data_IF_254984853325
#
_entry.id   IF_254984853325
#
_cell.length_a   1.000
_cell.length_b   1.000
_cell.length_c   1.000
_cell.angle_alpha   90.00
_cell.angle_beta   90.00
_cell.angle_gamma   90.00
#
_symmetry.space_group_name_H-M   'P 1'
#
loop_
_entity.id
_entity.type
_entity.pdbx_description
1 polymer ?
#
# COMPACT_ATOMS: atom_id res chain seq x y z
N UNK A 1 -24.92 11.61 -5.00
CA UNK A 1 -24.84 10.05 -3.68
C UNK A 1 -23.36 10.42 -2.71
N UNK A 2 -23.32 10.30 -1.68
CA UNK A 2 -22.59 10.69 -0.77
C UNK A 2 -21.87 9.27 -0.18
N UNK A 3 -20.23 9.34 -0.20
CA UNK A 3 -19.88 8.24 0.55
C UNK A 3 -19.01 8.41 1.17
N UNK A 4 -19.18 7.84 2.95
CA UNK A 4 -18.68 8.42 3.94
C UNK A 4 -17.51 7.29 4.24
N UNK A 5 -15.75 6.98 3.79
CA UNK A 5 -15.09 6.05 4.33
C UNK A 5 -14.44 6.05 5.47
N UNK A 6 -14.72 4.96 6.25
CA UNK A 6 -13.93 5.11 7.52
C UNK A 6 -12.51 4.15 7.47
N UNK A 7 -11.58 5.29 8.25
CA UNK A 7 -10.93 4.82 8.24
C UNK A 7 -10.11 4.37 9.90
N UNK A 8 -9.25 3.72 10.50
CA UNK A 8 -9.19 3.23 11.21
C UNK A 8 -8.08 3.72 12.19
N UNK A 9 -7.23 4.54 11.27
CA UNK A 9 -5.83 5.65 11.59
C UNK A 9 -5.88 6.27 10.28
N UNK A 10 -5.77 7.75 10.36
CA UNK A 10 -5.42 8.72 9.72
C UNK A 10 -4.76 9.60 10.05
N UNK A 11 -3.37 9.37 11.29
CA UNK A 11 -2.57 9.91 11.92
C UNK A 11 -1.60 9.70 10.45
N UNK A 12 -0.23 10.09 11.24
CA UNK A 12 0.95 10.50 10.13
C UNK A 12 1.53 8.83 10.53
N UNK A 13 1.02 8.35 11.35
CA UNK A 13 2.03 7.17 11.58
C UNK A 13 1.05 6.09 10.69
N UNK A 14 -0.07 6.31 10.33
CA UNK A 14 -0.96 5.68 9.93
C UNK A 14 -1.43 5.86 8.25
N UNK A 15 -2.79 5.94 7.91
CA UNK A 15 -3.02 6.08 6.08
C UNK A 15 -2.47 7.74 6.53
N UNK A 16 -2.58 8.67 6.81
CA UNK A 16 -1.87 9.44 6.84
C UNK A 16 -0.68 10.03 6.56
N UNK A 17 0.46 9.05 6.30
CA UNK A 17 1.70 9.17 6.52
C UNK A 17 1.90 9.19 4.93
N UNK A 18 1.41 9.11 4.01
CA UNK A 18 2.03 8.51 2.54
C UNK A 18 0.77 9.94 2.05
N UNK A 19 0.46 10.63 2.92
CA UNK A 19 -0.07 12.20 2.16
C UNK A 19 -1.19 11.97 0.83
N UNK A 20 -1.65 11.29 1.19
CA UNK A 20 -2.96 10.77 -0.10
C UNK A 20 -2.69 9.71 -1.10
N UNK A 21 -2.00 9.23 -0.81
CA UNK A 21 -0.98 8.11 -1.91
C UNK A 21 -1.22 6.24 -1.30
N UNK A 22 -2.28 6.80 -0.08
CA UNK A 22 -2.55 5.36 0.26
C UNK A 22 -4.18 4.92 -0.11
N UNK A 23 -4.84 4.05 -0.32
CA UNK A 23 -6.18 3.39 -0.20
C UNK A 23 -6.99 3.37 -0.01
N UNK A 24 -7.49 4.75 0.95
CA UNK A 24 -8.75 5.42 1.19
C UNK A 24 -8.70 6.87 0.21
N UNK A 25 -7.46 7.19 0.18
CA UNK A 25 -7.33 8.53 -0.81
C UNK A 25 -8.22 8.23 -2.54
N UNK A 26 -6.68 6.81 -2.71
CA UNK A 26 -7.30 5.97 -4.32
C UNK A 26 -8.39 6.26 -4.27
N UNK A 27 -9.55 5.39 -3.32
CA UNK A 27 -10.70 5.38 -3.50
C UNK A 27 -11.12 6.42 -3.64
N UNK A 28 -11.03 7.72 -2.76
CA UNK A 28 -11.75 9.12 -2.80
C UNK A 28 -11.71 9.59 -4.24
N UNK A 29 -10.63 9.62 -4.66
CA UNK A 29 -10.50 10.45 -5.95
C UNK A 29 -11.45 9.60 -7.38
N UNK A 30 -11.11 7.97 -7.35
CA UNK A 30 -11.70 7.19 -7.99
C UNK A 30 -13.49 7.23 -8.06
N UNK A 31 -13.68 7.52 -6.79
CA UNK A 31 -15.26 7.70 -6.41
C UNK A 31 -15.97 9.06 -6.80
N UNK A 32 -14.77 10.01 -6.83
CA UNK A 32 -15.13 11.09 -7.68
C UNK A 32 -15.16 11.74 -8.92
N UNK A 33 -14.30 10.70 -9.54
CA UNK A 33 -14.40 10.72 -10.92
C UNK A 33 -15.60 10.39 -11.47
N UNK A 34 -16.27 9.19 -10.62
CA UNK A 34 -17.81 8.99 -11.04
C UNK A 34 -19.16 10.05 -10.58
N UNK A 35 -18.74 10.83 -9.77
CA UNK A 35 -19.35 12.09 -9.89
C UNK A 35 -19.94 11.45 -7.86
N UNK A 36 -18.89 10.85 -7.09
CA UNK A 36 -19.44 11.18 -6.21
C UNK A 36 -19.32 11.99 -5.14
N UNK A 37 -20.03 12.48 -4.29
CA UNK A 37 -19.22 13.27 -2.93
C UNK A 37 -18.66 12.41 -1.85
N UNK A 38 -17.89 12.85 -1.55
CA UNK A 38 -16.75 11.85 -0.77
C UNK A 38 -16.13 12.18 0.72
N UNK A 39 -16.23 11.74 1.72
CA UNK A 39 -16.03 12.08 3.12
C UNK A 39 -14.63 11.31 3.35
N UNK A 40 -13.68 11.37 4.31
CA UNK A 40 -12.89 10.71 4.86
C UNK A 40 -13.19 10.74 6.21
N UNK A 41 -14.10 9.81 7.07
CA UNK A 41 -13.94 10.12 8.61
C UNK A 41 -13.06 8.82 9.15
N UNK A 42 -12.19 9.58 10.04
CA UNK A 42 -11.30 8.70 10.59
C UNK A 42 -10.43 9.06 11.81
N UNK A 43 -10.10 7.58 12.80
CA UNK A 43 -9.32 8.25 14.05
C UNK A 43 -7.53 9.13 13.89
N UNK A 44 -7.16 9.64 14.73
CA UNK A 44 -6.26 10.22 15.13
C UNK A 44 -5.53 10.14 15.68
N UNK A 45 -4.06 9.82 16.12
CA UNK A 45 -3.51 9.21 17.58
C UNK A 45 -2.85 10.36 18.08
N UNK A 46 -2.26 11.43 16.56
CA UNK A 46 -1.84 12.84 16.52
C UNK A 46 -2.06 13.53 15.63
N UNK A 47 -1.89 14.69 15.27
CA UNK A 47 -2.14 15.87 14.67
C UNK A 47 -1.76 15.16 13.02
N UNK A 48 -2.96 15.36 11.91
CA UNK A 48 -3.11 15.67 10.81
C UNK A 48 -2.11 15.69 10.07
N UNK A 49 -1.55 15.13 9.55
CA UNK A 49 -0.66 15.40 8.58
C UNK A 49 -0.88 16.57 7.59
N UNK A 50 -0.20 17.69 7.74
CA UNK A 50 -0.55 18.89 6.85
C UNK A 50 -0.65 18.92 5.07
N UNK A 51 -0.31 17.85 4.79
CA UNK A 51 -0.27 17.24 3.51
C UNK A 51 -1.80 16.71 3.06
N UNK A 52 -2.37 16.42 4.00
CA UNK A 52 -3.79 15.47 3.97
C UNK A 52 -4.48 16.61 3.86
N UNK A 53 -4.55 18.07 4.74
CA UNK A 53 -5.71 18.85 4.42
C UNK A 53 -5.50 19.92 3.05
N UNK A 54 -4.57 19.58 1.98
CA UNK A 54 -4.86 19.96 0.78
C UNK A 54 -5.32 19.01 -0.61
N UNK A 55 -6.17 17.60 0.55
CA UNK A 55 -6.72 17.02 -0.57
C UNK A 55 -8.04 18.04 -0.92
N UNK A 56 -8.60 17.52 -1.79
CA UNK A 56 -10.22 17.68 -2.40
C UNK A 56 -11.29 17.23 -1.88
N UNK A 57 -11.47 16.40 -0.80
CA UNK A 57 -12.63 15.74 -0.41
C UNK A 57 -12.55 16.47 1.08
N UNK A 58 -13.35 15.90 1.66
CA UNK A 58 -13.73 16.49 3.50
C UNK A 58 -12.77 15.05 3.72
N UNK A 59 -12.25 15.92 5.13
CA UNK A 59 -11.39 14.62 6.07
C UNK A 59 -11.76 15.20 7.13
N UNK A 60 -12.43 14.51 7.93
CA UNK A 60 -13.30 14.38 9.79
C UNK A 60 -12.13 13.71 10.46
N UNK A 61 -11.43 14.48 11.08
CA UNK A 61 -11.24 13.82 12.21
C UNK A 61 -10.90 13.30 13.30
N UNK A 62 -11.30 12.18 13.98
CA UNK A 62 -11.62 12.00 15.44
C UNK A 62 -10.54 11.63 16.52
N UNK A 63 -10.63 12.47 17.42
CA UNK A 63 -9.53 11.91 18.21
C UNK A 63 -9.65 10.77 19.07
N UNK A 64 -8.89 9.91 19.16
CA UNK A 64 -9.02 8.38 19.35
C UNK A 64 -7.99 8.64 20.92
N UNK A 65 -9.22 8.08 21.97
CA UNK A 65 -8.85 7.09 23.27
C UNK A 65 -8.09 5.81 22.68
N UNK A 66 -7.06 5.64 23.46
CA UNK A 66 -6.22 4.13 22.55
C UNK A 66 -6.86 3.06 23.64
N UNK A 67 -8.09 2.90 24.80
CA UNK A 67 -8.31 1.87 25.39
C UNK A 67 -10.06 1.88 25.87
N UNK A 68 -10.37 0.72 25.95
CA UNK A 68 -11.59 1.06 26.23
C UNK A 68 -11.74 1.14 27.84
N UNK A 69 -12.27 1.52 28.58
CA UNK A 69 -13.71 2.35 27.97
C UNK A 69 -13.98 3.15 27.37
N UNK A 70 -12.74 3.97 27.36
CA UNK A 70 -12.39 6.10 26.49
C UNK A 70 -12.62 5.32 25.54
N UNK A 71 -12.52 4.64 24.34
CA UNK A 71 -12.67 4.52 23.18
C UNK A 71 -13.95 4.34 22.92
N UNK A 72 -15.16 4.27 23.36
CA UNK A 72 -16.61 4.09 23.01
C UNK A 72 -17.09 5.45 22.92
N UNK A 73 -16.41 6.55 23.39
CA UNK A 73 -16.79 8.17 22.96
C UNK A 73 -16.19 8.37 21.92
N UNK A 74 -14.84 8.18 21.46
CA UNK A 74 -13.83 8.19 20.60
C UNK A 74 -15.58 7.50 19.23
N UNK A 75 -15.55 5.97 19.63
CA UNK A 75 -16.37 5.51 18.44
C UNK A 75 -17.77 6.05 18.28
N UNK A 76 -18.81 6.68 19.35
CA UNK A 76 -19.81 7.16 19.28
C UNK A 76 -19.34 9.04 18.62
N UNK A 77 -18.20 9.36 18.67
CA UNK A 77 -17.99 10.57 18.16
C UNK A 77 -18.02 10.02 16.81
N UNK A 78 -17.11 8.99 16.26
CA UNK A 78 -17.28 8.82 14.87
C UNK A 78 -18.65 8.63 13.73
N UNK A 79 -19.23 7.82 14.71
CA UNK A 79 -20.76 7.48 14.36
C UNK A 79 -21.47 8.51 14.15
N UNK A 80 -21.05 9.89 14.38
CA UNK A 80 -22.34 10.48 14.97
C UNK A 80 -21.96 11.55 13.30
N UNK A 81 -20.41 11.13 13.00
CA UNK A 81 -20.50 11.93 11.82
C UNK A 81 -20.51 11.19 10.70
N UNK A 82 -20.83 9.95 10.87
CA UNK A 82 -20.91 9.10 9.45
C UNK A 82 -22.07 9.98 8.39
N UNK A 83 -22.33 10.61 7.72
CA UNK A 83 -23.50 11.24 6.54
C UNK A 83 -23.61 10.46 5.25
N UNK A 84 -22.55 9.42 4.94
CA UNK A 84 -22.89 9.25 3.33
C UNK A 84 -24.09 8.45 3.25
N UNK A 85 -24.42 8.27 2.28
CA UNK A 85 -25.69 7.42 1.74
C UNK A 85 -25.38 6.01 1.79
N UNK A 86 -23.30 5.55 1.95
CA UNK A 86 -23.20 4.38 1.30
C UNK A 86 -22.07 4.59 2.69
N UNK A 87 -21.87 3.40 3.53
CA UNK A 87 -20.81 3.59 4.47
C UNK A 87 -19.62 2.66 3.63
N UNK A 88 -18.48 3.06 3.72
CA UNK A 88 -17.09 2.41 3.09
C UNK A 88 -16.18 2.12 4.15
N UNK A 89 -16.03 0.93 5.03
CA UNK A 89 -15.55 0.77 6.01
C UNK A 89 -13.71 0.12 5.28
N UNK A 90 -12.73 0.80 5.59
CA UNK A 90 -11.53 0.73 5.16
C UNK A 90 -10.86 -0.12 6.17
N UNK A 91 -10.19 -1.44 5.56
CA UNK A 91 -9.29 -2.27 6.54
C UNK A 91 -10.80 -3.40 7.08
N UNK A 92 -10.25 -3.92 7.53
CA UNK A 92 -10.86 -5.48 8.18
C UNK A 92 -10.49 -5.59 9.64
N UNK A 93 -11.14 -4.40 9.81
CA UNK A 93 -10.60 -3.69 11.40
C UNK A 93 -12.03 -3.74 12.52
N UNK A 94 -12.18 -4.27 13.78
CA UNK A 94 -13.04 -3.40 14.90
C UNK A 94 -13.64 -1.93 14.83
N UNK A 95 -12.67 -1.36 14.43
CA UNK A 95 -12.21 0.33 14.42
C UNK A 95 -13.04 0.85 12.90
N UNK A 96 -13.22 0.17 12.15
CA UNK A 96 -13.61 0.39 10.78
C UNK A 96 -14.97 -0.47 10.21
N UNK A 97 -14.53 -1.83 10.14
CA UNK A 97 -15.80 -2.60 9.29
C UNK A 97 -16.80 -3.05 11.06
N UNK A 98 -16.25 -2.75 11.95
CA UNK A 98 -17.00 -2.91 13.06
C UNK A 98 -17.82 -2.08 13.62
N UNK A 99 -17.36 -1.11 13.47
CA UNK A 99 -18.31 0.59 13.31
C UNK A 99 -19.27 0.63 12.32
N UNK A 100 -18.71 0.01 11.40
CA UNK A 100 -19.72 0.78 10.32
C UNK A 100 -21.12 -0.81 10.28
N UNK A 101 -20.76 -1.38 10.94
CA UNK A 101 -22.08 -2.71 10.84
C UNK A 101 -22.64 -1.44 12.06
N UNK A 102 -22.03 -1.21 13.50
CA UNK A 102 -23.13 -0.64 14.38
C UNK A 102 -24.00 0.46 13.55
N UNK A 103 -23.13 1.38 12.42
CA UNK A 103 -23.93 2.55 11.65
C UNK A 103 -24.98 1.53 11.34
N UNK A 104 -24.80 0.88 10.15
CA UNK A 104 -25.96 -0.43 9.66
C UNK A 104 -26.90 -0.45 10.26
N UNK A 105 -26.31 -0.69 11.57
CA UNK A 105 -27.96 -1.42 12.32
C UNK A 105 -28.70 -0.30 12.70
N UNK A 106 -27.96 1.12 12.81
CA UNK A 106 -28.79 2.45 13.71
C UNK A 106 -29.72 2.86 12.45
N UNK A 107 -29.07 2.82 11.34
CA UNK A 107 -29.55 3.57 10.11
C UNK A 107 -29.96 3.00 8.70
N UNK A 108 -30.01 1.60 8.54
CA UNK A 108 -30.05 1.09 7.84
C UNK A 108 -29.84 0.93 6.60
N UNK A 109 -28.48 1.71 6.48
CA UNK A 109 -27.20 2.02 5.39
C UNK A 109 -26.44 1.57 4.54
N UNK A 110 -26.02 1.16 3.18
CA UNK A 110 -25.45 -0.37 3.05
C UNK A 110 -24.11 0.02 3.28
N UNK A 111 -23.07 -1.34 3.86
CA UNK A 111 -22.02 -1.42 4.22
C UNK A 111 -20.70 -1.93 2.93
N UNK A 112 -19.81 -1.41 2.62
CA UNK A 112 -19.07 -2.09 1.72
C UNK A 112 -17.68 -1.60 2.57
N UNK A 113 -16.86 -2.78 2.37
CA UNK A 113 -15.92 -3.45 3.44
C UNK A 113 -14.72 -3.22 1.99
N UNK A 114 -13.62 -2.59 2.79
CA UNK A 114 -12.53 -2.65 1.49
C UNK A 114 -11.28 -3.50 1.91
N UNK A 115 -10.77 -4.26 1.65
CA UNK A 115 -9.88 -5.40 2.84
C UNK A 115 -8.59 -4.99 1.61
N UNK A 116 -7.59 -4.18 2.32
CA UNK A 116 -5.92 -3.84 1.86
C UNK A 116 -5.31 -4.50 1.97
N UNK A 117 -5.16 -5.19 3.09
CA UNK A 117 -4.01 -6.21 4.00
C UNK A 117 -4.65 -7.08 4.57
N UNK A 118 -3.82 -8.27 5.06
CA UNK A 118 -4.88 -9.39 5.94
C UNK A 118 -4.33 -8.83 7.70
N UNK A 119 -4.59 -7.99 8.70
CA UNK A 119 -4.22 -7.59 9.30
C UNK A 119 -3.63 -8.37 10.50
N UNK A 120 -4.29 -10.20 10.45
CA UNK A 120 -3.80 -11.39 11.31
C UNK A 120 -2.51 -11.40 10.68
N UNK A 121 -2.01 -11.27 9.58
CA UNK A 121 -0.77 -11.94 9.30
C UNK A 121 0.57 -11.32 10.09
N UNK A 122 0.22 -10.02 10.54
CA UNK A 122 1.20 -9.56 10.65
C UNK A 122 1.42 -10.04 12.91
N UNK A 123 0.92 -10.56 12.95
CA UNK A 123 0.99 -11.61 14.38
C UNK A 123 0.87 -13.06 14.04
N UNK A 124 1.25 -13.54 12.95
CA UNK A 124 1.76 -15.04 12.24
C UNK A 124 0.05 -15.65 11.61
N UNK A 125 -0.71 -14.48 11.23
CA UNK A 125 -2.10 -15.23 10.65
C UNK A 125 -2.73 -16.55 11.22
N UNK A 126 -3.29 -17.31 10.39
CA UNK A 126 -4.22 -19.13 10.86
C UNK A 126 -3.25 -18.97 12.18
N UNK A 127 -1.80 -19.24 12.14
CA UNK A 127 -0.97 -20.11 13.43
C UNK A 127 -1.42 -19.26 14.70
N UNK A 128 -2.11 -17.85 14.75
CA UNK A 128 -2.20 -17.08 15.49
C UNK A 128 -3.26 -17.81 16.59
N UNK A 129 -2.67 -17.90 17.92
CA UNK A 129 -3.98 -18.42 19.25
C UNK A 129 -3.37 -17.72 20.14
N UNK A 130 -4.85 -17.11 20.99
CA UNK A 130 -4.78 -16.51 22.36
C UNK A 130 -4.98 -17.19 23.42
N UNK A 131 -3.92 -18.06 24.17
CA UNK A 131 -4.36 -18.99 25.25
C UNK A 131 -3.44 -18.37 26.99
N UNK A 132 -4.43 -17.53 27.04
CA UNK A 132 -4.05 -17.02 28.08
C UNK A 132 -4.10 -17.65 30.03
N UNK A 133 -3.15 -17.45 30.51
CA UNK A 133 -3.08 -18.21 31.68
C UNK A 133 -4.10 -17.42 32.70
N UNK A 134 -5.13 -17.76 33.53
CA UNK A 134 -5.81 -16.49 34.52
C UNK A 134 -5.44 -15.87 34.81
N UNK A 135 -3.82 -15.97 35.62
CA UNK A 135 -3.64 -13.92 35.74
C UNK A 135 -3.27 -13.15 35.01
N UNK A 136 -2.95 -13.93 33.52
CA UNK A 136 -2.64 -13.35 32.25
C UNK A 136 -4.04 -12.87 31.27
N UNK A 137 -4.85 -13.34 31.89
CA UNK A 137 -6.58 -13.10 31.36
C UNK A 137 -6.88 -11.94 32.10
N UNK A 138 -6.54 -11.92 33.68
CA UNK A 138 -7.32 -10.73 34.45
C UNK A 138 -6.31 -9.50 34.28
N UNK A 139 -4.77 -9.64 34.05
CA UNK A 139 -4.16 -8.33 33.37
C UNK A 139 -4.72 -7.64 32.11
N UNK A 140 -5.14 -8.55 31.24
CA UNK A 140 -4.90 -8.15 29.82
C UNK A 140 -6.27 -7.44 29.68
N UNK A 141 -7.54 -7.71 30.56
CA UNK A 141 -8.59 -7.25 30.95
C UNK A 141 -8.67 -5.74 31.95
N UNK A 142 -8.18 -5.83 33.25
CA UNK A 142 -8.37 -5.38 34.37
C UNK A 142 -7.10 -4.12 34.27
N UNK A 143 -5.65 -4.08 34.08
CA UNK A 143 -5.16 -2.98 33.76
C UNK A 143 -5.12 -1.99 32.42
N UNK A 144 -4.92 -0.75 32.75
CA UNK A 144 -5.52 0.23 32.23
C UNK A 144 -4.96 0.31 30.49
N UNK A 145 -4.36 -0.54 30.41
CA UNK A 145 -3.40 -0.79 29.44
C UNK A 145 -3.24 -2.29 28.75
N UNK A 146 -4.12 -2.76 29.09
CA UNK A 146 -4.44 -4.33 28.91
C UNK A 146 -4.61 -4.51 27.64
N UNK A 147 -3.89 -5.87 27.36
CA UNK A 147 -3.95 -6.13 25.86
C UNK A 147 -5.67 -5.88 25.14
N UNK A 148 -6.62 -6.71 26.06
CA UNK A 148 -7.71 -6.93 25.65
C UNK A 148 -8.54 -5.37 25.25
N UNK A 149 -8.23 -4.46 26.31
CA UNK A 149 -8.88 -3.01 26.09
C UNK A 149 -8.27 -2.23 24.64
N UNK A 150 -7.13 -2.98 23.98
CA UNK A 150 -7.04 -2.38 22.64
C UNK A 150 -7.91 -2.65 21.28
N UNK A 151 -8.65 -1.97 20.67
CA UNK A 151 -9.75 -2.31 20.18
C UNK A 151 -9.14 -3.23 18.60
N UNK A 152 -8.25 -3.08 18.33
CA UNK A 152 -7.97 -3.54 17.22
C UNK A 152 -6.50 -4.58 17.68
N UNK A 153 -6.85 -4.99 18.91
CA UNK A 153 -6.14 -6.04 19.38
C UNK A 153 -6.12 -7.24 18.32
N UNK A 154 -4.80 -8.66 17.95
CA UNK A 154 -5.43 -9.62 17.59
C UNK A 154 -6.38 -10.33 17.91
N UNK A 155 -6.77 -10.41 18.86
CA UNK A 155 -7.88 -11.42 19.13
C UNK A 155 -8.89 -10.65 19.02
N UNK A 156 -9.60 -9.77 18.75
CA UNK A 156 -10.44 -8.92 18.14
C UNK A 156 -10.50 -8.70 16.66
N UNK A 157 -9.16 -8.97 16.06
CA UNK A 157 -8.69 -8.64 14.33
C UNK A 157 -9.46 -10.15 13.77
N UNK A 158 -9.08 -11.38 14.97
CA UNK A 158 -9.88 -12.40 14.45
C UNK A 158 -10.97 -12.54 14.41
N UNK A 159 -11.75 -12.59 15.11
CA UNK A 159 -13.41 -12.10 15.48
C UNK A 159 -13.54 -11.31 14.21
N UNK A 160 -13.57 -10.21 13.72
CA UNK A 160 -14.09 -9.65 13.23
C UNK A 160 -14.00 -10.17 11.25
N UNK A 161 -13.00 -11.00 11.47
CA UNK A 161 -13.19 -11.90 10.30
C UNK A 161 -14.21 -12.42 9.99
N UNK A 162 -14.94 -13.21 11.07
CA UNK A 162 -16.10 -13.87 10.63
C UNK A 162 -17.29 -12.88 10.09
N UNK A 163 -16.84 -11.52 10.55
CA UNK A 163 -18.55 -10.76 10.12
C UNK A 163 -18.28 -10.57 8.55
N UNK A 164 -17.29 -10.66 7.98
CA UNK A 164 -17.06 -10.06 6.61
C UNK A 164 -18.19 -10.29 5.55
N UNK A 165 -18.74 -11.26 5.87
CA UNK A 165 -20.32 -11.75 5.04
C UNK A 165 -21.48 -10.88 5.26
N UNK A 166 -21.19 -9.93 6.34
CA UNK A 166 -22.19 -8.76 6.90
C UNK A 166 -22.26 -7.61 6.14
N UNK A 167 -20.93 -7.35 5.55
CA UNK A 167 -20.75 -6.01 4.24
C UNK A 167 -21.82 -6.76 3.10
N UNK A 168 -22.61 -5.48 2.82
CA UNK A 168 -23.44 -5.69 0.97
C UNK A 168 -22.19 -6.07 0.09
N UNK A 169 -21.07 -5.23 0.13
CA UNK A 169 -20.17 -5.82 -0.95
C UNK A 169 -18.60 -5.71 -0.60
N UNK A 170 -17.66 -6.31 -0.97
CA UNK A 170 -16.32 -6.42 -0.60
C UNK A 170 -15.74 -6.16 -1.69
N UNK A 171 -14.82 -5.21 -1.54
CA UNK A 171 -13.66 -5.15 -2.46
C UNK A 171 -12.24 -5.14 -1.52
N UNK A 172 -11.27 -5.93 -2.38
CA UNK A 172 -10.14 -6.00 -1.69
C UNK A 172 -9.11 -5.97 -3.22
N UNK A 173 -7.72 -5.62 -3.21
CA UNK A 173 -6.76 -5.16 -4.38
C UNK A 173 -6.22 -6.35 -4.79
N UNK A 174 -5.74 -7.33 -4.03
CA UNK A 174 -5.18 -8.87 -4.73
C UNK A 174 -5.82 -9.69 -4.43
N UNK A 175 -5.23 -11.02 -5.43
CA UNK A 175 -6.30 -12.97 -5.99
C UNK A 175 -5.87 -12.84 -4.24
N UNK A 176 -5.10 -12.83 -3.49
CA UNK A 176 -4.83 -13.67 -2.08
C UNK A 176 -5.84 -13.43 -1.07
N UNK A 177 -5.77 -12.37 -0.76
CA UNK A 177 -7.27 -11.63 -0.15
C UNK A 177 -8.41 -12.07 -0.99
N UNK A 178 -9.00 -11.51 -2.08
CA UNK A 178 -10.04 -12.19 -2.48
C UNK A 178 -10.04 -14.06 -2.46
N UNK A 179 -9.33 -14.74 -2.68
CA UNK A 179 -9.70 -16.43 -2.81
C UNK A 179 -9.32 -16.68 -0.86
N UNK A 180 -9.02 -15.41 -0.61
CA UNK A 180 -9.43 -15.82 1.43
C UNK A 180 -10.51 -15.37 1.73
N UNK A 181 -11.38 -14.14 1.79
CA UNK A 181 -12.19 -13.48 1.73
C UNK A 181 -13.57 -13.15 1.17
N UNK A 182 -12.94 -13.48 -0.34
CA UNK A 182 -14.57 -13.24 -1.08
C UNK A 182 -14.13 -11.96 -1.71
N UNK A 183 -15.46 -11.46 -2.77
CA UNK A 183 -15.15 -10.10 -2.67
C UNK A 183 -14.87 -9.48 -4.32
N UNK A 184 -15.00 -8.46 -5.01
CA UNK A 184 -14.75 -8.17 -6.67
C UNK A 184 -13.04 -7.37 -5.97
N UNK A 185 -12.23 -7.94 -6.92
CA UNK A 185 -11.34 -7.36 -7.36
C UNK A 185 -10.98 -6.27 -7.44
N UNK A 186 -10.26 -5.03 -6.74
CA UNK A 186 -10.31 -3.53 -7.21
C UNK A 186 -8.91 -3.42 -6.88
N UNK A 187 -7.90 -3.06 -7.91
CA UNK A 187 -6.27 -3.12 -7.59
C UNK A 187 -6.30 -1.76 -7.23
N UNK A 188 -5.41 -1.56 -6.60
CA UNK A 188 -4.57 -0.25 -6.39
C UNK A 188 -5.03 1.29 -8.06
N UNK A 189 -5.39 1.86 -7.99
CA UNK A 189 -5.53 2.96 -8.96
C UNK A 189 -3.93 3.66 -9.03
N UNK A 190 -3.52 3.73 -10.26
CA UNK A 190 -2.58 4.60 -10.46
C UNK A 190 -2.91 6.31 -11.25
N UNK A 191 -2.77 7.47 -10.58
CA UNK A 191 -2.58 8.65 -11.23
C UNK A 191 -1.77 8.97 -12.50
N UNK A 192 -2.31 8.23 -13.59
CA UNK A 192 -1.14 8.09 -14.61
C UNK A 192 -1.41 9.38 -15.30
N UNK A 193 -1.92 9.97 -15.34
CA UNK A 193 -1.86 12.07 -15.45
C UNK A 193 -0.52 12.87 -14.57
N UNK A 194 -0.45 12.39 -13.36
CA UNK A 194 0.97 12.75 -12.53
C UNK A 194 1.94 12.13 -12.84
N UNK A 195 1.74 10.56 -12.90
CA UNK A 195 3.02 9.53 -13.50
C UNK A 195 2.67 9.27 -14.96
N UNK A 196 3.30 10.56 -15.74
CA UNK A 196 3.22 11.12 -17.22
C UNK A 196 4.65 11.15 -17.31
N UNK A 197 5.61 10.12 -17.97
CA UNK A 197 6.96 10.43 -18.34
C UNK A 197 7.11 10.99 -19.48
N UNK A 198 6.07 11.81 -20.64
CA UNK A 198 6.30 12.56 -21.15
C UNK A 198 6.61 14.11 -20.49
N UNK A 199 6.29 14.42 -19.12
CA UNK A 199 5.97 15.59 -18.42
C UNK A 199 7.73 15.55 -17.88
N UNK A 200 8.62 14.50 -17.59
CA UNK A 200 9.59 14.25 -16.92
C UNK A 200 11.24 14.25 -17.91
N UNK A 201 12.15 14.81 -17.56
CA UNK A 201 13.34 14.25 -18.39
C UNK A 201 14.08 13.32 -17.49
N UNK A 202 14.52 12.08 -18.41
CA UNK A 202 15.07 11.25 -17.00
C UNK A 202 16.69 11.76 -16.80
N UNK A 203 17.62 11.91 -17.69
CA UNK A 203 18.30 13.02 -17.14
C UNK A 203 18.38 14.07 -16.59
N UNK A 204 18.06 14.78 -17.11
CA UNK A 204 17.81 16.37 -16.03
C UNK A 204 17.20 15.79 -14.70
N UNK A 205 16.48 14.53 -14.49
CA UNK A 205 16.09 14.15 -12.89
C UNK A 205 17.51 13.36 -12.56
N UNK A 206 17.93 12.86 -13.55
CA UNK A 206 19.40 12.07 -12.32
C UNK A 206 20.61 13.60 -12.66
N UNK A 207 20.60 14.31 -13.23
CA UNK A 207 21.86 15.20 -12.52
C UNK A 207 21.18 15.76 -11.21
N UNK A 208 19.95 16.42 -11.33
CA UNK A 208 19.34 16.97 -9.74
C UNK A 208 19.18 16.55 -8.95
N UNK A 209 18.95 14.94 -8.81
CA UNK A 209 19.57 14.00 -7.90
C UNK A 209 20.91 13.77 -7.52
N UNK A 210 21.42 13.99 -8.14
CA UNK A 210 23.12 13.32 -8.20
C UNK A 210 23.44 11.90 -8.47
N UNK A 211 22.74 11.69 -9.63
CA UNK A 211 22.60 10.12 -10.08
C UNK A 211 23.48 9.70 -11.37
N UNK A 212 24.05 11.14 -12.00
CA UNK A 212 24.13 10.80 -13.69
C UNK A 212 25.20 9.65 -14.23
N UNK A 213 26.22 9.60 -12.76
CA UNK A 213 27.58 8.94 -12.76
C UNK A 213 27.26 7.26 -12.48
N UNK A 214 25.83 7.06 -12.30
CA UNK A 214 25.47 5.66 -12.35
C UNK A 214 24.66 5.27 -13.56
N UNK A 215 24.21 3.89 -13.69
CA UNK A 215 23.24 2.97 -14.17
C UNK A 215 22.23 2.73 -13.05
N UNK A 216 21.27 3.70 -12.65
CA UNK A 216 20.23 3.01 -11.84
C UNK A 216 19.23 2.13 -11.90
N UNK A 217 19.48 1.40 -10.66
CA UNK A 217 18.03 0.05 -9.95
C UNK A 217 17.58 1.12 -8.76
N UNK A 218 16.48 1.54 -9.13
CA UNK A 218 15.20 2.01 -7.94
C UNK A 218 14.28 1.10 -7.33
N UNK A 219 14.41 1.38 -5.69
CA UNK A 219 13.60 0.80 -5.08
C UNK A 219 12.59 1.88 -4.07
N UNK A 220 11.74 2.13 -4.84
CA UNK A 220 10.83 3.52 -4.07
C UNK A 220 9.37 2.65 -3.24
N UNK A 221 10.37 3.55 -2.22
CA UNK A 221 9.76 2.54 -0.65
C UNK A 221 10.70 2.52 0.28
N UNK A 222 10.03 2.47 1.45
CA UNK A 222 10.75 1.37 2.61
C UNK A 222 11.41 0.34 2.28
N UNK A 223 12.31 0.27 2.88
CA UNK A 223 13.23 -1.61 2.52
C UNK A 223 12.36 -2.40 3.89
N UNK A 224 12.18 -3.72 3.74
CA UNK A 224 11.67 -4.40 4.73
C UNK A 224 12.67 -5.92 4.09
N UNK A 225 12.47 -6.97 5.31
CA UNK A 225 12.88 -8.22 4.85
C UNK A 225 12.04 -8.70 3.98
N UNK A 226 10.65 -9.09 4.35
CA UNK A 226 10.23 -9.64 2.89
C UNK A 226 10.12 -9.05 1.51
N UNK A 227 10.48 -7.65 1.22
CA UNK A 227 10.45 -7.06 0.17
C UNK A 227 11.84 -7.47 -0.98
N UNK A 228 12.45 -8.11 -0.16
CA UNK A 228 13.70 -8.73 -0.67
C UNK A 228 14.84 -7.76 -1.64
N UNK A 229 15.16 -6.61 -0.54
CA UNK A 229 16.32 -5.81 -0.99
C UNK A 229 17.41 -6.47 -1.01
N UNK A 230 17.86 -7.48 -0.14
CA UNK A 230 19.18 -7.62 0.16
C UNK A 230 19.50 -8.78 -1.43
N UNK A 231 18.44 -9.34 -2.24
CA UNK A 231 18.79 -10.32 -2.76
C UNK A 231 19.53 -9.46 -4.34
N UNK A 232 19.08 -8.25 -4.21
CA UNK A 232 19.26 -7.14 -5.73
C UNK A 232 20.61 -6.69 -5.15
N UNK A 233 20.96 -6.23 -3.92
CA UNK A 233 22.02 -5.65 -3.36
C UNK A 233 23.16 -7.07 -3.42
N UNK A 234 22.97 -8.29 -3.16
CA UNK A 234 23.37 -9.74 -3.23
C UNK A 234 24.07 -10.04 -4.96
N UNK A 235 23.00 -9.75 -6.07
CA UNK A 235 23.00 -9.22 -7.67
C UNK A 235 24.11 -8.17 -8.18
N UNK A 236 24.18 -6.96 -7.28
CA UNK A 236 24.72 -6.10 -7.56
C UNK A 236 26.54 -6.42 -7.34
N UNK A 237 26.56 -7.18 -6.63
CA UNK A 237 27.98 -7.52 -5.69
C UNK A 237 28.25 -8.45 -6.33
N UNK A 238 27.82 -9.52 -7.11
CA UNK A 238 27.90 -10.94 -7.85
C UNK A 238 28.25 -10.29 -9.49
N UNK A 239 27.97 -9.09 -9.92
CA UNK A 239 28.11 -8.22 -10.66
C UNK A 239 29.36 -7.77 -11.27
N UNK A 240 29.97 -7.09 -9.44
CA UNK A 240 30.50 -6.37 -9.45
C UNK A 240 31.22 -4.99 -10.20
N UNK A 241 30.11 -4.47 -11.02
CA UNK A 241 29.98 -3.04 -11.75
C UNK A 241 30.07 -2.30 -11.35
N UNK A 242 30.94 -0.97 -11.07
CA UNK A 242 31.11 -0.02 -10.63
C UNK A 242 30.29 1.17 -10.73
N UNK A 243 29.70 1.28 -11.59
CA UNK A 243 28.78 1.82 -11.91
C UNK A 243 27.86 1.67 -11.83
N UNK A 244 26.86 0.77 -11.19
CA UNK A 244 25.95 -0.06 -11.03
C UNK A 244 25.81 0.94 -9.67
N UNK A 245 24.51 1.17 -8.99
CA UNK A 245 23.65 1.51 -7.88
C UNK A 245 22.06 0.90 -7.56
N UNK A 246 21.72 0.65 -6.45
CA UNK A 246 20.77 0.34 -5.78
C UNK A 246 20.35 2.13 -5.56
N UNK A 247 18.94 2.62 -6.19
CA UNK A 247 18.56 4.13 -5.27
C UNK A 247 17.37 3.50 -4.06
N UNK A 248 17.64 3.58 -3.25
CA UNK A 248 16.41 3.13 -1.83
C UNK A 248 15.91 4.74 -1.74
N UNK A 249 14.76 4.98 -2.30
CA UNK A 249 13.20 6.03 -1.69
C UNK A 249 12.96 6.18 -0.26
N UNK A 250 13.28 6.42 0.60
CA UNK A 250 12.75 6.55 1.92
C UNK A 250 13.87 5.48 2.42
N UNK A 251 12.92 5.88 3.80
CA UNK A 251 13.84 4.84 5.10
C UNK A 251 12.80 3.81 5.72
N UNK A 252 13.46 2.75 6.45
CA UNK A 252 12.42 2.36 7.19
C UNK A 252 12.09 3.24 8.95
N UNK A 253 10.71 3.13 8.72
CA UNK A 253 10.28 3.94 9.98
C UNK A 253 10.31 3.32 11.47
N UNK A 254 10.20 2.08 11.03
CA UNK A 254 9.93 1.01 12.09
C UNK A 254 10.86 0.23 13.11
N UNK A 255 12.31 0.47 12.28
CA UNK A 255 13.53 -0.09 12.70
C UNK A 255 14.69 0.11 12.01
N UNK A 256 15.75 -0.28 12.51
CA UNK A 256 17.12 0.13 11.71
C UNK A 256 17.74 -0.44 10.62
N UNK A 257 16.80 -1.92 10.21
CA UNK A 257 16.74 -2.24 8.76
C UNK A 257 17.60 -1.47 7.40
N UNK A 258 17.54 -0.26 7.30
CA UNK A 258 18.17 0.53 6.18
C UNK A 258 19.29 0.65 6.58
N UNK A 259 19.87 0.94 8.03
CA UNK A 259 21.18 1.33 8.37
C UNK A 259 21.94 -0.38 8.28
N UNK A 260 20.93 -1.16 8.68
CA UNK A 260 22.28 -2.81 8.35
C UNK A 260 21.87 -2.71 6.78
N UNK A 261 21.33 -2.50 6.42
CA UNK A 261 21.90 -2.63 4.65
C UNK A 261 22.62 -1.63 3.86
N UNK A 262 22.98 -0.51 4.73
CA UNK A 262 23.85 0.06 4.39
C UNK A 262 25.00 0.05 4.73
N UNK A 263 25.32 -0.24 6.53
CA UNK A 263 26.61 -1.46 6.63
C UNK A 263 27.07 -2.49 6.30
N UNK A 264 26.25 -3.17 5.15
CA UNK A 264 26.75 -4.40 4.66
C UNK A 264 26.92 -3.89 3.05
N UNK A 265 25.74 -3.41 2.91
CA UNK A 265 26.21 -2.84 1.30
C UNK A 265 26.40 -1.75 0.73
N UNK A 266 26.71 -0.63 1.52
CA UNK A 266 26.79 1.01 1.51
C UNK A 266 27.74 1.00 -0.03
N UNK A 267 28.45 0.75 -0.45
CA UNK A 267 29.23 0.60 -1.62
C UNK A 267 28.20 0.48 -2.97
N UNK A 268 27.04 -0.01 -2.89
CA UNK A 268 26.05 -0.40 -3.96
C UNK A 268 24.51 0.62 -3.73
N UNK A 269 24.63 1.16 -2.27
CA UNK A 269 23.56 1.98 -1.79
C UNK A 269 23.62 3.39 -2.24
N UNK A 270 22.42 3.85 -2.92
CA UNK A 270 22.32 5.55 -2.86
C UNK A 270 20.63 5.84 -1.98
N UNK A 271 21.41 6.20 -0.62
CA UNK A 271 19.67 6.03 0.25
C UNK A 271 19.50 7.70 -0.36
N UNK A 272 18.36 7.70 -0.53
CA UNK A 272 17.67 9.06 -1.19
C UNK A 272 16.21 9.26 0.29
N UNK A 273 16.48 10.30 0.89
CA UNK A 273 14.73 10.86 1.67
C UNK A 273 13.71 10.02 0.87
N UNK A 274 13.34 10.59 1.86
CA UNK A 274 11.50 10.50 1.89
C UNK A 274 10.89 11.71 0.70
N UNK A 275 10.39 11.13 -0.59
CA UNK A 275 10.16 12.81 -0.94
C UNK A 275 8.51 12.39 -1.12
N UNK A 276 7.44 13.90 -0.85
CA UNK A 276 5.78 14.01 -1.07
C UNK A 276 5.60 13.13 -2.50
N UNK A 277 4.53 12.67 -2.58
CA UNK A 277 3.76 11.83 -3.42
C UNK A 277 3.95 12.88 -4.84
N UNK A 278 3.83 14.37 -5.17
CA UNK A 278 4.00 14.94 -6.13
C UNK A 278 5.38 14.91 -6.71
N UNK A 279 6.60 14.47 -5.85
CA UNK A 279 7.39 14.42 -6.91
C UNK A 279 8.17 13.02 -7.43
N UNK A 280 7.34 12.21 -6.25
CA UNK A 280 7.96 10.99 -6.82
C UNK A 280 8.04 10.35 -8.34
N UNK A 281 6.73 11.00 -9.26
CA UNK A 281 6.89 10.78 -10.94
C UNK A 281 8.91 11.31 -11.82
N UNK A 282 9.12 12.66 -10.94
CA UNK A 282 10.64 13.27 -11.60
C UNK A 282 11.28 12.00 -10.79
N UNK A 283 11.37 11.45 -9.44
CA UNK A 283 12.63 10.53 -8.70
C UNK A 283 12.49 9.36 -9.57
N UNK A 284 10.99 8.65 -9.93
CA UNK A 284 11.09 7.28 -10.58
C UNK A 284 11.59 7.54 -12.16
N UNK A 285 11.66 8.65 -12.55
CA UNK A 285 12.01 9.15 -13.85
C UNK A 285 13.99 8.68 -14.00
N UNK A 286 14.37 9.21 -12.76
CA UNK A 286 15.97 8.87 -12.88
C UNK A 286 15.70 7.63 -13.03
N UNK A 287 15.29 6.50 -12.91
CA UNK A 287 15.76 5.72 -12.52
C UNK A 287 15.78 4.40 -14.30
N UNK A 288 16.64 3.61 -13.98
CA UNK A 288 16.95 2.86 -15.75
C UNK A 288 15.97 1.89 -15.23
N UNK A 289 16.00 1.13 -14.52
CA UNK A 289 15.17 -0.27 -13.59
C UNK A 289 14.37 0.27 -12.44
N UNK A 290 13.23 -0.21 -12.54
CA UNK A 290 12.56 -0.65 -10.93
C UNK A 290 12.46 -1.93 -10.50
N UNK A 291 13.25 -2.47 -9.51
CA UNK A 291 13.23 -3.59 -8.94
C UNK A 291 11.83 -3.38 -8.10
N UNK A 292 11.14 -5.03 -8.03
CA UNK A 292 10.09 -4.68 -7.34
C UNK A 292 10.30 -6.70 -6.47
N UNK A 293 11.40 -7.14 -5.49
CA UNK A 293 11.85 -7.99 -5.38
C UNK A 293 11.37 -9.20 -4.31
N UNK A 294 10.23 -8.76 -4.21
CA UNK A 294 9.70 -9.05 -3.27
C UNK A 294 10.01 -10.78 -2.59
N UNK A 295 9.88 -11.40 -1.92
CA UNK A 295 10.18 -12.50 -0.90
C UNK A 295 8.63 -13.36 -0.65
N UNK A 296 8.61 -14.77 -1.06
CA UNK A 296 7.21 -15.19 -0.91
C UNK A 296 7.06 -15.68 0.60
N UNK A 297 5.79 -14.58 1.29
CA UNK A 297 5.72 -14.67 2.33
C UNK A 297 4.49 -14.05 2.68
N UNK A 298 3.42 -14.79 3.56
CA UNK A 298 2.12 -14.31 3.65
C UNK A 298 1.95 -12.67 3.24
N UNK A 299 2.73 -11.84 4.04
CA UNK A 299 3.05 -10.37 4.04
C UNK A 299 3.18 -9.34 3.11
N UNK A 300 3.66 -10.57 2.03
CA UNK A 300 4.43 -10.35 0.26
C UNK A 300 3.24 -10.54 -0.27
N UNK A 301 2.57 -11.22 -0.22
CA UNK A 301 0.58 -12.33 -0.75
C UNK A 301 0.53 -11.15 -0.04
N UNK A 302 -0.45 -10.57 0.66
CA UNK A 302 -1.42 -10.05 1.18
C UNK A 302 -1.50 -8.41 0.41
N UNK A 303 -0.18 -7.83 -0.10
CA UNK A 303 0.20 -6.26 -0.66
C UNK A 303 0.10 -6.10 -2.25
N UNK A 304 -0.29 -5.52 -1.88
CA UNK A 304 -0.64 -4.70 -3.23
C UNK A 304 0.85 -3.68 -3.93
N UNK A 305 2.03 -4.08 -4.41
CA UNK A 305 3.43 -3.22 -4.66
C UNK A 305 3.23 -2.09 -5.67
N UNK A 306 2.44 -1.32 -4.74
CA UNK A 306 2.71 0.50 -5.45
C UNK A 306 4.08 0.75 -6.15
N UNK A 307 4.99 0.24 -5.74
CA UNK A 307 5.80 0.48 -6.86
C UNK A 307 6.26 0.38 -7.90
N UNK A 308 5.56 -1.03 -7.86
CA UNK A 308 5.39 -1.71 -9.68
C UNK A 308 4.50 -0.91 -10.38
N UNK A 309 3.12 -0.35 -9.98
CA UNK A 309 2.46 0.37 -10.68
C UNK A 309 3.45 2.14 -11.16
N UNK A 310 3.60 2.41 -9.90
CA UNK A 310 4.81 3.46 -10.13
C UNK A 310 6.05 3.37 -11.39
N UNK A 311 6.59 2.44 -11.67
CA UNK A 311 7.33 1.80 -12.24
C UNK A 311 6.73 1.75 -13.87
N UNK A 312 5.88 0.77 -14.04
CA UNK A 312 4.96 0.28 -15.07
C UNK A 312 4.38 2.39 -15.74
N UNK A 313 3.88 3.10 -15.17
CA UNK A 313 3.35 4.30 -15.09
C UNK A 313 4.14 5.23 -15.68
N UNK A 314 5.21 5.17 -15.06
CA UNK A 314 6.51 5.78 -16.15
C UNK A 314 6.83 4.84 -16.91
N UNK A 315 6.92 4.00 -17.85
CA UNK A 315 7.16 3.45 -19.01
C UNK A 315 8.66 2.84 -18.62
N UNK A 316 9.47 2.42 -16.87
CA UNK A 316 10.07 1.87 -16.89
C UNK A 316 10.75 0.42 -17.11
N UNK A 317 11.73 -0.27 -17.18
CA UNK A 317 11.94 -1.44 -17.37
C UNK A 317 11.84 -1.99 -15.70
N UNK A 318 11.23 -3.33 -15.75
CA UNK A 318 10.50 -3.32 -14.02
C UNK A 318 11.42 -5.12 -13.86
N UNK A 319 12.18 -5.15 -13.11
CA UNK A 319 12.65 -6.68 -12.60
C UNK A 319 11.51 -6.84 -11.74
N UNK A 320 11.11 -7.92 -11.56
CA UNK A 320 10.01 -8.03 -10.36
C UNK A 320 9.95 -9.97 -10.20
N UNK A 321 9.71 -10.04 -8.78
CA UNK A 321 9.62 -11.37 -8.46
C UNK A 321 8.20 -12.09 -8.89
N UNK A 322 8.16 -13.63 -8.96
CA UNK A 322 7.03 -14.06 -9.14
C UNK A 322 6.05 -14.49 -8.12
N UNK A 323 6.01 -13.38 -6.95
CA UNK A 323 5.06 -13.71 -5.71
C UNK A 323 3.67 -13.16 -6.11
N UNK A 324 2.52 -13.27 -5.45
CA UNK A 324 1.43 -12.79 -5.30
C UNK A 324 0.90 -12.47 -6.38
N UNK A 325 0.41 -11.19 -6.84
CA UNK A 325 -0.24 -10.86 -8.02
C UNK A 325 1.24 -10.02 -9.16
N UNK A 326 2.14 -10.39 -8.76
CA UNK A 326 2.70 -9.77 -9.52
C UNK A 326 3.06 -10.07 -10.73
N UNK A 327 3.08 -11.71 -11.26
CA UNK A 327 3.33 -11.89 -12.48
C UNK A 327 1.49 -11.22 -13.09
N UNK A 328 0.69 -11.61 -12.28
CA UNK A 328 -0.54 -11.07 -13.31
C UNK A 328 -0.46 -9.61 -13.65
N UNK A 329 -0.02 -8.58 -12.46
CA UNK A 329 0.38 -7.12 -12.97
C UNK A 329 0.75 -6.88 -13.86
N UNK A 330 2.38 -7.84 -14.18
CA UNK A 330 3.47 -7.38 -15.36
C UNK A 330 3.00 -8.01 -16.41
N UNK A 331 2.31 -9.09 -16.51
CA UNK A 331 2.47 -10.16 -17.51
C UNK A 331 3.80 -10.27 -18.34
N UNK A 332 3.37 -9.78 -19.69
CA UNK A 332 4.57 -10.20 -20.52
C UNK A 332 5.30 -8.58 -20.67
N UNK A 333 4.93 -8.17 -19.43
CA UNK A 333 6.10 -6.23 -19.93
C UNK A 333 6.66 -5.94 -18.79
N UNK A 334 6.71 -7.32 -17.75
CA UNK A 334 7.95 -7.22 -17.11
C UNK A 334 9.42 -8.24 -17.41
N UNK A 335 10.34 -8.29 -16.25
CA UNK A 335 11.37 -8.80 -16.55
C UNK A 335 11.14 -9.98 -15.35
N UNK A 336 10.17 -10.90 -14.73
CA UNK A 336 10.13 -11.86 -13.94
C UNK A 336 11.19 -12.76 -13.37
N UNK A 337 11.38 -13.20 -11.95
CA UNK A 337 12.45 -13.71 -11.60
C UNK A 337 11.67 -14.31 -10.59
N UNK A 338 12.73 -15.71 -10.13
CA UNK A 338 12.02 -16.21 -8.84
C UNK A 338 12.50 -15.65 -7.93
N UNK A 339 11.34 -15.35 -6.74
CA UNK A 339 11.73 -15.01 -5.26
C UNK A 339 13.49 -16.00 -4.51
N UNK A 340 14.08 -15.07 -3.97
CA UNK A 340 15.23 -15.58 -3.51
C UNK A 340 16.28 -15.72 -4.31
N UNK A 341 16.41 -15.10 -5.73
CA UNK A 341 17.24 -15.76 -6.96
C UNK A 341 18.14 -14.40 -7.55
N UNK A 342 19.03 -13.95 -6.74
CA UNK A 342 20.00 -13.00 -6.65
C UNK A 342 20.53 -13.33 -8.01
N UNK A 343 21.07 -14.24 -8.28
CA UNK A 343 21.50 -15.00 -9.80
C UNK A 343 20.38 -14.74 -10.88
N UNK A 344 19.29 -14.74 -10.84
CA UNK A 344 18.42 -14.81 -11.80
C UNK A 344 18.33 -12.89 -12.03
N UNK A 345 18.19 -12.16 -10.90
CA UNK A 345 18.42 -10.53 -10.78
C UNK A 345 19.49 -10.42 -11.72
N UNK A 346 20.37 -10.34 -11.71
CA UNK A 346 21.62 -10.15 -12.20
C UNK A 346 21.89 -10.37 -13.56
N UNK A 347 21.72 -11.65 -14.14
CA UNK A 347 21.22 -11.60 -15.58
C UNK A 347 19.96 -11.08 -16.14
N UNK A 348 19.00 -10.52 -15.27
CA UNK A 348 18.41 -9.67 -15.94
C UNK A 348 18.69 -8.14 -16.06
N UNK A 349 19.28 -7.98 -15.04
CA UNK A 349 20.21 -6.72 -15.07
C UNK A 349 21.34 -6.40 -16.18
N UNK A 350 21.93 -7.39 -17.00
CA UNK A 350 23.11 -7.76 -17.90
C UNK A 350 21.68 -7.23 -19.07
N UNK A 351 21.01 -8.46 -18.97
CA UNK A 351 20.20 -8.87 -20.54
C UNK A 351 19.05 -6.81 -20.47
N UNK A 352 18.86 -6.27 -19.84
CA UNK A 352 17.94 -4.68 -19.77
C UNK A 352 19.32 -4.01 -20.26
N UNK A 353 20.85 -3.70 -19.77
CA UNK A 353 21.40 -2.82 -19.69
C UNK A 353 22.61 -3.19 -21.47
N UNK A 354 22.06 -4.19 -21.62
CA UNK A 354 22.85 -4.55 -23.04
C UNK A 354 21.89 -4.46 -24.20
N UNK A 355 20.60 -4.23 -24.13
CA UNK A 355 19.49 -3.76 -25.12
C UNK A 355 18.66 -2.39 -23.96
N UNK A 356 19.07 -1.65 -23.87
CA UNK A 356 18.29 -0.54 -22.99
C UNK A 356 17.05 -0.20 -23.50
N UNK A 357 17.13 -0.08 -25.46
CA UNK A 357 16.05 0.44 -26.32
C UNK A 357 14.77 -0.60 -26.28
N UNK A 358 15.39 -2.29 -26.32
CA UNK A 358 14.49 -2.77 -25.89
C UNK A 358 13.65 -2.61 -24.93
N UNK A 359 14.48 -2.97 -23.78
CA UNK A 359 14.11 -2.92 -22.58
C UNK A 359 13.13 -1.26 -22.42
N UNK A 360 12.88 -0.35 -22.61
CA UNK A 360 12.23 0.76 -22.51
C UNK A 360 11.22 0.29 -23.64
N UNK A 361 11.09 -0.26 -24.43
CA UNK A 361 10.40 -0.73 -26.10
C UNK A 361 8.90 -1.24 -24.90
N UNK A 362 9.24 -2.24 -23.97
CA UNK A 362 8.96 -3.76 -22.65
C UNK A 362 7.76 -2.72 -21.54
N UNK A 363 8.96 -1.29 -21.37
CA UNK A 363 8.66 -0.39 -20.18
C UNK A 363 7.01 0.16 -20.93
N UNK A 364 7.33 0.83 -21.89
CA UNK A 364 6.36 1.66 -22.85
C UNK A 364 4.86 0.82 -22.98
N UNK A 365 5.02 -0.50 -22.62
CA UNK A 365 3.99 -1.67 -22.98
C UNK A 365 3.15 -1.39 -21.33
N UNK A 366 4.01 -1.72 -20.64
CA UNK A 366 3.98 -1.84 -19.17
C UNK A 366 3.48 -0.61 -18.83
N UNK A 367 3.52 0.90 -19.35
CA UNK A 367 2.58 1.60 -18.79
C UNK A 367 1.41 1.82 -19.76
N UNK A 368 0.84 1.17 -20.95
CA UNK A 368 0.00 0.79 -21.46
C UNK A 368 -1.16 -0.15 -20.76
N UNK A 369 -0.63 -1.26 -20.44
CA UNK A 369 -0.79 -1.76 -19.25
C UNK A 369 -1.53 -1.42 -18.60
N UNK A 370 -0.76 -0.52 -17.69
CA UNK A 370 -0.98 0.24 -16.20
C UNK A 370 -1.99 1.34 -16.72
N UNK A 371 -2.38 1.64 -17.37
CA UNK A 371 -3.02 2.73 -17.75
C UNK A 371 -4.35 2.38 -17.99
N UNK A 372 -4.80 0.98 -18.39
CA UNK A 372 -5.96 0.00 -19.26
C UNK A 372 -6.83 -0.37 -17.84
N UNK A 373 -5.49 -1.06 -17.02
CA UNK A 373 -6.15 -1.84 -15.99
C UNK A 373 -5.63 -1.39 -14.40
N UNK A 374 -4.51 -0.53 -13.78
CA UNK A 374 -4.27 -0.51 -12.87
C UNK A 374 -4.34 1.37 -12.86
N UNK A 375 -4.88 2.01 -13.39
CA UNK A 375 -5.19 3.68 -13.23
C UNK A 375 -6.43 4.01 -12.45
N UNK A 376 -6.44 5.31 -11.94
CA UNK A 376 -7.29 5.06 -11.48
C UNK A 376 -8.76 5.56 -12.08
N UNK A 377 -9.03 5.51 -13.53
CA UNK A 377 -9.76 5.50 -14.45
C UNK A 377 -10.37 4.23 -14.58
N UNK A 378 -9.47 3.54 -14.67
CA UNK A 378 -9.81 1.42 -14.15
C UNK A 378 -10.29 1.50 -12.81
N UNK A 379 -10.29 2.07 -11.55
CA UNK A 379 -10.43 1.80 -10.65
C UNK A 379 -11.74 2.46 -10.66
N UNK A 380 -12.22 3.78 -11.06
CA UNK A 380 -13.63 4.44 -11.42
C UNK A 380 -14.86 3.89 -11.79
N UNK A 381 -14.02 2.52 -12.86
CA UNK A 381 -14.87 2.17 -13.87
C UNK A 381 -15.49 1.21 -12.89
N UNK A 382 -14.88 -0.09 -12.46
CA UNK A 382 -15.05 -1.28 -11.38
C UNK A 382 -16.20 -0.56 -10.20
N UNK A 383 -15.46 0.59 -9.44
CA UNK A 383 -16.26 1.06 -8.31
C UNK A 383 -18.00 1.86 -9.09
N UNK A 384 -18.04 2.18 -10.41
CA UNK A 384 -19.03 2.46 -10.94
C UNK A 384 -19.97 1.35 -11.34
N UNK A 385 -19.78 0.92 -11.29
CA UNK A 385 -20.37 -1.07 -11.72
C UNK A 385 -20.84 -1.53 -10.27
N UNK A 386 -20.16 -1.17 -9.26
CA UNK A 386 -20.70 -1.61 -7.81
C UNK A 386 -21.51 -1.01 -7.25
N UNK A 387 -21.61 0.61 -7.37
CA UNK A 387 -22.50 1.71 -7.30
C UNK A 387 -23.94 1.37 -7.58
N UNK A 388 -23.78 1.18 -9.31
CA UNK A 388 -24.69 1.35 -9.82
C UNK A 388 -26.12 0.79 -9.20
N UNK A 389 -25.88 -0.30 -8.36
CA UNK A 389 -26.57 -1.41 -8.26
C UNK A 389 -27.14 -0.92 -6.59
N UNK A 390 -27.02 0.69 -6.26
CA UNK A 390 -27.72 1.45 -4.58
C UNK A 390 -28.08 3.11 -5.21
#
# INVERSE_FOLDING_TARGET
>A
MKISIIASDLSSSGAGRWGGAVRPFLLSQALKKIGCEVEIVGFVNENLPTNISQTSFSIVPIARQKYYPGFLLSAKELLDKITGDIIYAYKLKPTSLGLALVKKMQTSRPVFLDIDDWELSWYGGDNWKYHPSLKQLARDILKPEGALRQPDNPFYLKWIEGFVSKADRVTLHNQFLKQRFGGIYLPNGKDTTLFDPAKYDPEGSRIRYGLSDYRILMFPGAPRPYKGVEDVLIALENLNQPDLRLAIVGGSPYDNYDRQLMEKWGRWIIQMPKYPPPVMPEIVAAAHIIVVPQRDTPEAKAQFPLKLTDGMAMAKPIIATTVGDIPEIVDNTGYLVAPNSPAQIASQIQLIFNDLTQANIKGMKARERCIKYYSIDAMATILSDLITKY
#
